data_IF_475698082702
#
_entry.id   IF_475698082702
#
_cell.length_a   1.000
_cell.length_b   1.000
_cell.length_c   1.000
_cell.angle_alpha   90.00
_cell.angle_beta   90.00
_cell.angle_gamma   90.00
#
_symmetry.space_group_name_H-M   'P 1'
#
loop_
_entity.id
_entity.type
_entity.pdbx_description
1 polymer ?
#
# COMPACT_ATOMS: atom_id res chain seq x y z
N UNK A 1 16.63 -1.10 -0.27
CA UNK A 1 15.53 -0.99 0.18
C UNK A 1 14.24 0.32 0.51
N UNK A 2 13.78 0.71 -1.03
CA UNK A 2 13.09 2.25 -0.48
C UNK A 2 11.66 2.22 0.08
N UNK A 3 11.84 2.82 1.07
CA UNK A 3 10.44 3.31 1.88
C UNK A 3 9.78 3.90 1.23
N UNK A 4 8.44 3.23 0.31
CA UNK A 4 7.45 4.12 -0.13
C UNK A 4 6.22 4.62 1.11
N UNK A 5 6.17 6.24 0.74
CA UNK A 5 5.26 6.71 1.81
C UNK A 5 4.67 7.53 0.99
N UNK A 6 3.77 8.30 1.79
CA UNK A 6 2.61 9.20 1.34
C UNK A 6 3.56 10.15 0.71
N UNK A 7 4.44 10.92 1.93
CA UNK A 7 5.29 12.11 1.26
C UNK A 7 6.21 12.37 -0.05
N UNK A 8 6.49 11.12 -0.63
CA UNK A 8 7.51 10.60 -1.72
C UNK A 8 7.01 9.73 -2.45
N UNK A 9 6.02 9.38 -2.96
CA UNK A 9 4.99 8.25 -3.73
C UNK A 9 5.15 8.89 -4.83
N UNK A 10 4.79 10.25 -5.18
CA UNK A 10 4.32 10.76 -6.58
C UNK A 10 5.90 11.40 -7.21
N UNK A 11 7.10 11.53 -6.30
CA UNK A 11 8.72 11.27 -6.58
C UNK A 11 9.08 10.00 -7.44
N UNK A 12 8.80 9.15 -6.52
CA UNK A 12 8.99 7.92 -6.58
C UNK A 12 8.71 7.04 -7.71
N UNK A 13 7.09 7.46 -8.00
CA UNK A 13 6.70 6.40 -8.88
C UNK A 13 6.41 6.27 -10.30
N UNK A 14 7.41 7.34 -11.03
CA UNK A 14 7.89 6.75 -12.52
C UNK A 14 9.19 5.94 -12.42
N UNK A 15 10.04 5.80 -11.21
CA UNK A 15 10.95 4.64 -11.06
C UNK A 15 10.33 3.60 -10.65
N UNK A 16 9.64 3.39 -9.80
CA UNK A 16 8.81 2.03 -9.77
C UNK A 16 8.37 1.22 -10.79
N UNK A 17 7.44 2.40 -11.65
CA UNK A 17 6.96 1.61 -13.10
C UNK A 17 8.16 1.62 -13.71
N UNK A 18 9.51 2.34 -13.84
CA UNK A 18 10.43 2.04 -14.90
C UNK A 18 10.96 -0.07 -14.55
N UNK A 19 11.06 0.13 -13.48
CA UNK A 19 11.82 -1.06 -12.79
C UNK A 19 10.62 -1.88 -12.79
N UNK A 20 9.52 -1.79 -12.53
CA UNK A 20 8.49 -3.19 -12.49
C UNK A 20 8.11 -3.35 -14.00
N UNK A 21 8.57 -2.83 -15.10
CA UNK A 21 8.38 -2.78 -16.63
C UNK A 21 9.65 -3.29 -16.94
N UNK A 22 11.01 -2.97 -16.30
CA UNK A 22 12.03 -3.79 -17.00
C UNK A 22 12.43 -5.24 -15.85
N UNK A 23 11.35 -5.72 -15.37
CA UNK A 23 11.45 -6.50 -14.33
C UNK A 23 11.42 -7.61 -15.32
N UNK A 24 11.99 -8.90 -15.00
CA UNK A 24 11.78 -10.08 -15.01
C UNK A 24 10.74 -10.71 -14.68
N UNK A 25 10.90 -10.60 -13.21
CA UNK A 25 9.67 -11.25 -12.23
C UNK A 25 9.45 -10.40 -11.01
N UNK A 26 8.67 -9.94 -10.28
CA UNK A 26 8.45 -9.43 -9.30
C UNK A 26 8.31 -10.67 -7.78
N UNK A 27 8.80 -10.14 -6.53
CA UNK A 27 8.53 -10.88 -5.48
C UNK A 27 7.31 -9.96 -4.74
N UNK A 28 6.78 -10.49 -3.69
CA UNK A 28 5.83 -10.30 -3.04
C UNK A 28 5.99 -10.34 -1.66
N UNK A 29 5.50 -9.93 -0.40
CA UNK A 29 5.66 -10.09 0.78
C UNK A 29 4.74 -9.08 1.79
N UNK A 30 4.06 -9.59 2.44
CA UNK A 30 3.16 -8.52 3.21
C UNK A 30 2.88 -8.63 4.67
N UNK A 31 2.99 -7.57 5.20
CA UNK A 31 2.39 -7.46 6.90
C UNK A 31 0.68 -7.20 7.13
N UNK A 32 0.22 -7.30 7.77
CA UNK A 32 -1.27 -7.75 8.05
C UNK A 32 -1.53 -7.12 9.57
N UNK A 33 -2.90 -7.21 9.83
CA UNK A 33 -3.62 -6.26 10.69
C UNK A 33 -3.89 -7.51 11.76
N UNK A 34 -3.77 -8.65 11.29
CA UNK A 34 -4.40 -10.05 11.72
C UNK A 34 -4.42 -11.15 10.90
N UNK A 35 -4.42 -12.33 11.45
CA UNK A 35 -4.31 -13.65 10.46
C UNK A 35 -5.61 -14.31 10.82
N UNK A 36 -5.07 -15.66 10.73
CA UNK A 36 -6.14 -16.66 10.94
C UNK A 36 -6.15 -17.22 11.88
N UNK A 37 -7.19 -17.36 12.96
CA UNK A 37 -7.18 -16.93 14.32
C UNK A 37 -7.14 -18.93 14.96
N UNK A 38 -6.49 -19.68 15.32
CA UNK A 38 -6.74 -21.04 15.46
C UNK A 38 -7.71 -20.79 16.36
N UNK A 39 -8.24 -20.03 17.21
CA UNK A 39 -8.78 -20.20 18.95
C UNK A 39 -10.44 -20.31 18.06
N UNK A 40 -10.63 -20.09 16.54
CA UNK A 40 -11.56 -20.31 16.71
C UNK A 40 -12.33 -21.34 15.46
N UNK A 41 -13.06 -22.71 16.31
CA UNK A 41 -12.68 -23.78 16.14
C UNK A 41 -13.71 -24.40 14.94
N UNK A 42 -14.39 -23.07 14.51
CA UNK A 42 -15.53 -23.17 13.65
C UNK A 42 -14.90 -22.66 12.30
N UNK A 43 -13.87 -21.86 11.95
CA UNK A 43 -12.70 -21.59 11.20
C UNK A 43 -11.79 -22.26 11.25
N UNK A 44 -11.22 -22.87 11.64
CA UNK A 44 -9.73 -24.06 12.10
C UNK A 44 -9.85 -24.48 10.58
N UNK A 45 -8.84 -24.29 9.92
CA UNK A 45 -8.59 -24.89 8.69
C UNK A 45 -8.11 -26.24 9.04
N UNK A 46 -9.04 -27.36 8.74
CA UNK A 46 -8.80 -28.89 9.00
C UNK A 46 -8.27 -29.81 7.52
N UNK A 47 -7.37 -30.88 7.47
CA UNK A 47 -6.89 -31.62 6.80
C UNK A 47 -7.93 -32.21 5.91
N UNK A 48 -8.99 -32.61 6.01
CA UNK A 48 -10.48 -32.95 5.64
C UNK A 48 -11.16 -31.70 4.28
N UNK A 49 -10.31 -30.82 4.55
CA UNK A 49 -11.35 -29.55 4.43
C UNK A 49 -11.07 -29.44 2.80
N UNK A 50 -12.20 -30.03 1.40
CA UNK A 50 -11.99 -29.44 -0.01
C UNK A 50 -11.80 -28.28 0.29
N UNK A 51 -11.39 -27.78 -1.06
CA UNK A 51 -10.90 -26.45 -1.62
C UNK A 51 -12.47 -25.53 -1.30
N UNK A 52 -13.47 -25.93 -1.58
CA UNK A 52 -14.43 -25.06 -1.45
C UNK A 52 -14.62 -24.42 0.62
N UNK A 53 -14.67 -25.71 1.17
CA UNK A 53 -14.47 -25.28 2.53
C UNK A 53 -13.30 -24.68 3.11
N UNK A 54 -12.33 -24.80 2.75
CA UNK A 54 -10.75 -24.21 2.85
C UNK A 54 -11.11 -22.85 2.87
N UNK A 55 -11.39 -22.33 1.46
CA UNK A 55 -12.08 -20.84 0.61
C UNK A 55 -12.98 -20.16 1.60
N UNK A 56 -14.02 -21.11 2.13
CA UNK A 56 -14.71 -19.64 3.06
C UNK A 56 -14.23 -19.68 4.34
N UNK A 57 -13.73 -21.04 5.04
CA UNK A 57 -12.69 -20.35 6.19
C UNK A 57 -12.36 -19.19 6.26
N UNK A 58 -11.15 -18.91 5.30
CA UNK A 58 -10.20 -18.14 4.66
C UNK A 58 -11.18 -16.83 5.12
N UNK A 59 -11.63 -16.54 3.98
CA UNK A 59 -12.97 -15.81 3.60
C UNK A 59 -13.19 -15.24 5.04
N UNK A 60 -14.16 -15.99 5.96
CA UNK A 60 -14.32 -15.64 7.17
C UNK A 60 -13.55 -15.17 7.94
N UNK A 61 -12.23 -15.96 8.22
CA UNK A 61 -11.16 -15.07 9.06
C UNK A 61 -10.53 -13.83 8.77
N UNK A 62 -10.49 -13.44 7.33
CA UNK A 62 -10.11 -12.33 6.87
C UNK A 62 -11.41 -11.01 6.71
N UNK A 63 -12.79 -11.10 7.01
CA UNK A 63 -13.35 -10.47 7.44
C UNK A 63 -13.05 -9.45 8.22
N UNK A 64 -12.49 -7.86 7.61
CA UNK A 64 -11.98 -7.09 8.48
C UNK A 64 -10.89 -6.89 8.81
N UNK A 65 -9.87 -7.46 8.29
CA UNK A 65 -8.22 -7.89 8.78
C UNK A 65 -7.71 -7.18 7.41
N UNK A 66 -6.76 -6.22 7.23
CA UNK A 66 -6.35 -5.49 6.46
C UNK A 66 -4.78 -5.86 6.46
N UNK A 67 -3.95 -5.36 4.76
CA UNK A 67 -2.85 -5.81 4.56
C UNK A 67 -2.37 -4.06 5.49
N UNK A 68 -0.98 -3.90 6.01
CA UNK A 68 -0.31 -2.48 6.61
C UNK A 68 0.64 -2.08 5.61
N UNK A 69 1.83 -3.09 5.22
CA UNK A 69 2.80 -2.84 4.29
C UNK A 69 2.89 -3.91 3.35
N UNK A 70 3.85 -3.50 2.47
CA UNK A 70 3.64 -4.92 1.18
C UNK A 70 4.94 -4.41 0.87
N UNK A 71 5.88 -5.19 0.44
CA UNK A 71 7.01 -5.61 0.07
C UNK A 71 7.03 -5.75 -1.47
N UNK A 72 7.78 -5.18 -2.30
CA UNK A 72 7.58 -5.73 -3.47
C UNK A 72 9.21 -5.65 -4.03
N UNK A 73 9.78 -6.69 -4.58
CA UNK A 73 11.03 -6.68 -5.05
C UNK A 73 10.99 -6.58 -6.71
N UNK A 74 11.75 -5.92 -7.39
CA UNK A 74 11.39 -6.20 -8.78
C UNK A 74 13.08 -6.80 -9.38
N UNK A 75 12.88 -8.05 -9.83
CA UNK A 75 14.13 -8.93 -10.03
C UNK A 75 14.45 -8.63 -11.58
N UNK A 76 16.01 -7.70 -12.38
CA UNK A 76 16.14 -7.28 -14.04
C UNK A 76 17.27 -8.41 -13.88
N UNK A 77 17.46 -9.63 -15.16
CA UNK A 77 18.53 -10.33 -15.34
C UNK A 77 19.49 -9.29 -16.07
N UNK A 78 20.82 -8.92 -15.19
CA UNK A 78 22.05 -8.83 -16.03
C UNK A 78 22.74 -9.54 -16.97
N UNK A 79 22.77 -9.68 -18.44
CA UNK A 79 23.52 -10.58 -19.27
C UNK A 79 24.86 -10.32 -19.02
N UNK A 80 25.19 -8.94 -19.22
CA UNK A 80 26.82 -8.72 -18.99
C UNK A 80 27.71 -9.33 -17.55
N UNK A 81 26.52 -9.57 -16.32
CA UNK A 81 27.24 -10.37 -15.29
C UNK A 81 26.65 -11.36 -15.20
N UNK A 82 25.96 -12.11 -15.71
CA UNK A 82 24.97 -12.95 -15.53
C UNK A 82 24.52 -13.32 -14.13
N UNK A 83 24.24 -12.06 -13.62
CA UNK A 83 23.38 -11.93 -12.30
C UNK A 83 22.22 -11.14 -12.44
N UNK A 84 21.08 -11.23 -11.70
CA UNK A 84 19.93 -10.57 -11.14
C UNK A 84 20.55 -9.27 -10.68
N UNK A 85 19.81 -7.96 -11.12
CA UNK A 85 19.35 -6.87 -10.03
C UNK A 85 18.54 -6.67 -9.40
N UNK A 86 18.50 -6.60 -8.37
CA UNK A 86 16.96 -6.32 -7.17
C UNK A 86 17.01 -4.89 -6.92
N UNK A 87 15.64 -4.26 -7.11
CA UNK A 87 15.21 -3.37 -6.11
C UNK A 87 13.97 -3.88 -5.47
N UNK A 88 13.91 -2.86 -4.14
CA UNK A 88 13.29 -3.71 -3.34
C UNK A 88 12.66 -2.27 -2.72
N UNK A 89 11.20 -2.15 -2.66
CA UNK A 89 10.19 -1.54 -2.09
C UNK A 89 9.19 -2.09 -1.30
N UNK A 90 9.08 -0.56 0.23
CA UNK A 90 8.33 -1.40 1.28
C UNK A 90 7.11 -0.12 0.85
N UNK A 91 5.98 -0.24 0.76
CA UNK A 91 4.81 0.24 0.70
C UNK A 91 3.93 0.46 2.09
N UNK A 92 3.68 1.28 2.90
CA UNK A 92 2.99 1.50 3.97
C UNK A 92 1.56 2.18 3.18
N UNK A 93 0.44 0.91 3.68
CA UNK A 93 -0.98 1.57 3.01
C UNK A 93 -2.04 1.85 4.44
N UNK A 94 -2.92 2.53 4.38
CA UNK A 94 -3.36 2.79 5.23
C UNK A 94 -5.44 3.44 4.34
N UNK A 95 -6.28 2.63 4.69
CA UNK A 95 -7.68 3.03 4.60
C UNK A 95 -8.10 4.67 4.71
N UNK A 96 -7.68 5.68 4.26
CA UNK A 96 -7.98 7.12 4.10
C UNK A 96 -9.20 7.12 4.16
N UNK A 97 -10.00 7.81 5.23
CA UNK A 97 -11.42 7.96 4.70
C UNK A 97 -11.52 9.53 4.02
N UNK A 98 -12.67 9.45 3.19
CA UNK A 98 -13.26 10.63 2.17
C UNK A 98 -14.07 10.31 1.71
N UNK A 99 -15.28 11.18 2.36
CA UNK A 99 -17.02 11.32 1.81
C UNK A 99 -17.68 10.07 2.36
N UNK A 100 -17.93 8.89 1.53
CA UNK A 100 -18.48 7.82 1.45
C UNK A 100 -18.12 6.89 1.84
N UNK A 101 -16.36 7.16 1.94
CA UNK A 101 -15.17 5.67 2.14
C UNK A 101 -14.95 6.24 3.74
N UNK A 102 -15.65 5.26 4.69
CA UNK A 102 -14.82 5.22 6.04
C UNK A 102 -14.79 3.47 6.42
N UNK A 103 -13.84 3.26 6.20
CA UNK A 103 -13.68 1.92 6.24
C UNK A 103 -12.85 1.52 7.60
N UNK A 104 -14.07 0.52 8.30
CA UNK A 104 -13.76 0.03 9.66
C UNK A 104 -12.54 -1.19 9.15
N UNK A 105 -11.54 -1.64 10.28
CA UNK A 105 -11.07 -2.87 10.12
C UNK A 105 -10.60 -3.05 11.50
N UNK A 106 -10.35 -4.87 11.92
CA UNK A 106 -9.81 -4.89 13.38
C UNK A 106 -8.25 -5.55 13.12
N UNK A 107 -7.58 -5.55 14.23
CA UNK A 107 -6.44 -5.96 14.54
C UNK A 107 -6.21 -7.07 15.39
N UNK A 108 -5.34 -8.03 15.30
CA UNK A 108 -5.65 -8.55 16.13
C UNK A 108 -3.92 -8.48 17.06
N UNK A 109 -4.28 -8.76 18.50
CA UNK A 109 -3.36 -8.03 19.83
C UNK A 109 -1.82 -9.01 19.59
N UNK A 110 -1.99 -10.12 18.89
CA UNK A 110 -0.71 -11.02 18.68
C UNK A 110 0.10 -10.95 17.50
N UNK A 111 -0.81 -10.62 16.35
CA UNK A 111 0.01 -9.60 14.93
C UNK A 111 0.73 -8.37 15.39
N UNK A 112 -0.28 -7.27 15.91
CA UNK A 112 0.37 -6.08 16.10
C UNK A 112 1.77 -6.37 17.24
N UNK A 113 1.73 -7.41 18.21
CA UNK A 113 3.08 -7.42 19.23
C UNK A 113 3.67 -8.25 18.42
N UNK A 114 3.79 -9.19 17.61
CA UNK A 114 5.23 -9.36 16.74
C UNK A 114 5.68 -8.33 15.84
N UNK A 115 4.50 -7.24 15.28
CA UNK A 115 5.21 -6.52 14.29
C UNK A 115 5.96 -5.49 15.19
N UNK A 116 5.32 -4.96 16.40
CA UNK A 116 5.95 -4.35 17.22
C UNK A 116 7.17 -4.89 17.42
N UNK A 117 7.66 -6.28 17.75
CA UNK A 117 8.64 -7.07 18.17
C UNK A 117 9.81 -7.22 17.28
N UNK A 118 9.29 -6.61 15.87
CA UNK A 118 9.84 -6.72 14.68
C UNK A 118 10.00 -5.07 14.48
N UNK A 119 10.02 -3.98 15.29
CA UNK A 119 10.06 -3.06 14.95
C UNK A 119 9.48 -2.19 13.80
N UNK A 120 7.87 -2.83 13.31
CA UNK A 120 7.33 -2.18 12.30
C UNK A 120 6.87 -0.94 13.33
N UNK A 121 6.98 0.43 12.07
CA UNK A 121 6.55 1.75 12.94
C UNK A 121 5.51 2.00 12.32
N UNK A 122 4.19 1.50 13.41
CA UNK A 122 2.88 2.23 13.14
C UNK A 122 2.24 3.39 13.26
N UNK A 123 3.23 4.77 13.25
CA UNK A 123 3.17 5.84 12.96
C UNK A 123 3.23 5.89 11.61
N UNK A 124 4.15 5.32 10.85
CA UNK A 124 4.51 5.35 9.25
C UNK A 124 2.69 4.62 8.68
N UNK A 125 2.43 4.00 9.16
CA UNK A 125 1.29 3.00 8.66
C UNK A 125 0.21 4.12 8.98
N UNK A 126 0.58 4.60 9.99
CA UNK A 126 -1.42 5.93 9.78
C UNK A 126 -0.64 7.39 9.53
N UNK A 127 -0.11 7.44 9.44
CA UNK A 127 0.40 9.30 8.98
C UNK A 127 0.95 9.28 8.12
N UNK A 128 1.70 8.36 7.37
CA UNK A 128 2.05 8.08 6.01
C UNK A 128 1.72 7.11 4.86
N UNK A 129 0.91 6.39 5.52
CA UNK A 129 0.01 5.40 4.63
C UNK A 129 -0.41 5.64 3.06
N UNK A 130 0.01 5.14 2.36
CA UNK A 130 -0.55 5.56 0.93
C UNK A 130 -2.18 5.26 1.24
N UNK A 131 -3.02 6.01 0.47
CA UNK A 131 -3.96 5.95 0.57
C UNK A 131 -4.48 4.60 -0.50
N UNK A 132 -5.96 4.20 -0.22
CA UNK A 132 -6.01 3.00 -1.35
C UNK A 132 -7.09 3.08 -2.01
N UNK A 133 -7.64 2.64 -3.01
CA UNK A 133 -9.51 2.14 -3.28
C UNK A 133 -9.69 1.41 -4.20
N UNK A 134 -10.89 0.14 -3.44
CA UNK A 134 -11.16 -1.20 -4.43
C UNK A 134 -11.79 -0.45 -5.91
N UNK A 135 -11.94 -1.48 -6.69
CA UNK A 135 -12.30 -0.70 -7.98
C UNK A 135 -13.96 -0.22 -7.84
N UNK A 136 -14.38 -0.99 -7.20
CA UNK A 136 -16.12 -0.31 -6.74
C UNK A 136 -16.10 0.77 -5.90
N UNK A 137 -15.01 0.81 -5.04
CA UNK A 137 -15.08 2.38 -4.41
C UNK A 137 -14.78 3.18 -5.34
N UNK A 138 -13.50 3.19 -6.29
CA UNK A 138 -13.19 3.86 -6.67
C UNK A 138 -13.99 4.48 -7.88
N UNK A 139 -15.21 3.49 -8.69
CA UNK A 139 -16.21 3.55 -9.26
C UNK A 139 -17.22 4.49 -8.30
N UNK A 140 -18.17 3.98 -7.49
CA UNK A 140 -18.36 4.83 -6.73
C UNK A 140 -17.99 6.28 -6.17
N UNK A 141 -17.24 6.25 -6.00
CA UNK A 141 -16.71 8.05 -5.79
C UNK A 141 -16.65 8.72 -6.81
N UNK A 142 -16.14 8.36 -8.32
CA UNK A 142 -16.39 8.89 -9.74
C UNK A 142 -17.78 9.14 -9.66
N UNK A 143 -18.52 8.56 -9.62
CA UNK A 143 -19.91 8.86 -9.57
C UNK A 143 -20.45 9.76 -8.55
N UNK A 144 -19.83 9.59 -7.42
CA UNK A 144 -20.81 11.08 -6.38
C UNK A 144 -20.37 12.01 -6.64
N UNK A 145 -18.95 12.34 -7.10
CA UNK A 145 -18.17 13.50 -7.44
C UNK A 145 -18.66 13.83 -8.91
N UNK A 146 -19.48 13.48 -9.83
CA UNK A 146 -20.06 13.48 -11.07
C UNK A 146 -21.40 14.28 -10.60
N UNK A 147 -22.61 13.58 -9.66
CA UNK A 147 -23.43 14.05 -8.96
C UNK A 147 -23.72 15.12 -8.56
N UNK A 148 -22.52 15.84 -8.31
CA UNK A 148 -22.31 16.70 -7.19
C UNK A 148 -23.59 16.79 -6.03
N UNK A 149 -23.21 15.56 -5.45
CA UNK A 149 -23.73 15.27 -3.86
C UNK A 149 -23.20 15.04 -2.91
N UNK A 150 -21.86 15.73 -3.08
CA UNK A 150 -21.08 16.27 -2.22
C UNK A 150 -21.49 16.90 -1.30
N UNK A 151 -22.41 18.12 -0.95
CA UNK A 151 -22.81 18.99 -0.06
C UNK A 151 -23.96 18.63 0.47
N UNK A 152 -24.47 17.45 0.34
CA UNK A 152 -25.92 17.01 1.27
C UNK A 152 -25.28 16.63 2.70
N UNK A 153 -24.25 15.68 2.25
CA UNK A 153 -23.71 14.83 3.51
C UNK A 153 -22.38 15.25 4.07
N UNK A 154 -21.72 16.60 3.86
CA UNK A 154 -20.89 17.38 4.26
C UNK A 154 -20.65 17.22 5.80
N UNK A 155 -21.83 17.40 7.12
CA UNK A 155 -21.35 17.32 8.17
C UNK A 155 -21.44 15.43 8.91
N UNK A 156 -20.97 14.64 7.56
CA UNK A 156 -21.06 13.62 7.85
C UNK A 156 -19.51 12.80 7.88
N UNK A 157 -18.93 14.03 7.12
CA UNK A 157 -17.86 13.64 6.29
C UNK A 157 -16.97 14.65 6.82
N UNK A 158 -16.59 15.21 7.04
CA UNK A 158 -15.88 16.53 7.68
C UNK A 158 -15.52 16.23 9.30
N UNK A 159 -14.13 16.05 9.55
CA UNK A 159 -14.12 15.84 11.00
C UNK A 159 -14.04 17.73 11.80
N UNK A 160 -14.31 17.35 12.63
CA UNK A 160 -14.66 18.80 13.46
C UNK A 160 -13.82 19.96 13.23
N UNK A 161 -12.25 19.26 13.16
CA UNK A 161 -10.98 20.18 13.08
C UNK A 161 -11.11 20.46 11.42
N UNK A 162 -11.23 19.91 10.63
CA UNK A 162 -11.14 19.92 9.21
C UNK A 162 -12.65 20.83 9.19
N UNK A 163 -13.80 20.93 9.36
CA UNK A 163 -14.87 22.05 9.47
C UNK A 163 -14.23 22.86 10.12
N UNK A 164 -13.07 23.29 11.21
CA UNK A 164 -12.96 24.51 11.53
C UNK A 164 -12.17 25.06 10.87
N UNK A 165 -11.05 24.52 10.36
CA UNK A 165 -10.20 25.11 9.07
C UNK A 165 -10.90 25.53 7.48
N UNK A 166 -12.28 24.55 7.22
CA UNK A 166 -12.62 25.67 6.41
C UNK A 166 -13.70 26.51 6.48
N UNK A 167 -14.35 26.46 7.86
CA UNK A 167 -15.01 27.95 8.50
C UNK A 167 -13.67 28.98 8.14
N UNK A 168 -12.53 29.20 9.06
CA UNK A 168 -11.35 29.76 8.99
C UNK A 168 -11.32 30.12 7.93
N UNK A 169 -10.60 29.57 6.63
CA UNK A 169 -10.39 30.10 5.52
C UNK A 169 -12.04 30.58 4.52
N UNK A 170 -13.22 30.16 5.22
CA UNK A 170 -13.92 30.48 4.39
C UNK A 170 -14.43 32.63 5.21
N UNK A 171 -14.39 32.61 6.41
CA UNK A 171 -14.25 33.90 7.30
C UNK A 171 -13.51 34.67 6.38
N UNK A 172 -11.98 34.45 5.89
CA UNK A 172 -10.85 35.13 5.23
C UNK A 172 -11.39 35.22 4.01
N UNK A 173 -11.89 34.79 3.29
CA UNK A 173 -12.69 34.80 2.09
C UNK A 173 -13.80 35.95 2.35
N UNK A 174 -14.36 36.06 3.26
CA UNK A 174 -15.44 36.75 3.45
C UNK A 174 -15.11 38.53 3.27
N UNK A 175 -13.94 38.32 4.25
CA UNK A 175 -13.49 39.90 4.28
C UNK A 175 -12.70 40.38 3.55
N UNK A 176 -12.42 39.26 2.62
CA UNK A 176 -11.67 40.11 1.57
C UNK A 176 -12.61 40.33 0.43
N UNK A 177 -13.75 39.30 0.04
CA UNK A 177 -14.69 39.70 -1.05
C UNK A 177 -15.43 41.15 -0.81
N UNK A 178 -15.61 41.37 0.55
CA UNK A 178 -16.14 42.91 0.51
C UNK A 178 -15.21 43.87 0.28
N UNK A 179 -14.00 43.70 0.27
CA UNK A 179 -13.38 45.05 -0.02
C UNK A 179 -12.26 44.41 -1.25
N UNK A 180 -12.32 43.46 -2.29
CA UNK A 180 -11.65 43.14 -3.54
C UNK A 180 -12.29 43.82 -4.44
N UNK A 181 -11.73 44.14 -5.68
CA UNK A 181 -12.05 44.58 -6.67
C UNK A 181 -12.02 43.43 -7.89
N UNK A 182 -13.11 43.51 -8.78
CA UNK A 182 -12.41 42.29 -9.99
C UNK A 182 -11.12 42.39 -10.45
N UNK A 183 -11.16 41.14 -10.74
CA UNK A 183 -9.75 40.57 -10.88
C UNK A 183 -8.78 40.75 -9.67
N UNK A 184 -8.97 40.80 -8.10
CA UNK A 184 -8.23 40.73 -7.33
C UNK A 184 -8.07 39.21 -6.95
N UNK A 185 -7.14 38.51 -6.43
CA UNK A 185 -6.67 37.51 -5.84
C UNK A 185 -6.40 36.74 -4.73
N UNK A 186 -6.51 36.37 -3.85
CA UNK A 186 -6.11 35.59 -2.39
C UNK A 186 -5.48 34.43 -2.50
N UNK A 187 -4.50 33.78 -1.91
CA UNK A 187 -3.85 32.73 -1.79
C UNK A 187 -4.69 32.09 -0.01
N UNK A 188 -4.97 31.09 -0.12
CA UNK A 188 -5.16 30.42 0.34
C UNK A 188 -4.46 28.84 1.43
N UNK A 189 -4.31 28.78 1.99
CA UNK A 189 -3.80 27.38 2.47
C UNK A 189 -2.38 26.83 3.12
N UNK A 190 -1.76 28.20 3.35
CA UNK A 190 -0.06 28.02 3.55
C UNK A 190 0.43 26.94 4.14
N UNK A 191 -0.25 26.86 5.96
CA UNK A 191 0.21 25.90 6.58
C UNK A 191 -1.07 24.77 7.38
N UNK A 192 -1.96 25.15 6.75
CA UNK A 192 -3.15 23.88 7.52
C UNK A 192 -3.62 23.02 7.01
N UNK A 193 -3.84 23.62 5.55
CA UNK A 193 -4.60 23.05 4.55
C UNK A 193 -3.37 21.47 3.42
N UNK A 194 -2.00 22.24 3.50
CA UNK A 194 -0.88 21.25 3.22
C UNK A 194 -1.00 20.11 3.69
N UNK A 195 -1.02 20.20 4.94
CA UNK A 195 -1.02 19.06 6.04
C UNK A 195 -2.13 17.97 6.22
N UNK A 196 -3.46 18.35 6.03
CA UNK A 196 -4.35 17.94 6.25
C UNK A 196 -4.83 17.16 4.23
N UNK A 197 -3.87 17.51 3.39
CA UNK A 197 -4.16 17.07 2.11
C UNK A 197 -5.13 17.23 1.24
N UNK A 198 -4.91 16.05 -0.21
CA UNK A 198 -5.81 17.16 -0.98
C UNK A 198 -7.26 16.79 -0.99
N UNK A 199 -7.71 16.02 -0.57
CA UNK A 199 -8.71 15.73 0.31
C UNK A 199 -9.84 17.13 0.58
N UNK A 200 -8.73 17.95 1.73
CA UNK A 200 -9.77 18.95 2.00
C UNK A 200 -9.41 19.93 1.09
N UNK A 201 -8.72 20.56 0.54
CA UNK A 201 -8.16 21.17 -0.48
C UNK A 201 -9.36 21.12 -0.87
N UNK A 202 -9.37 20.06 -2.00
CA UNK A 202 -10.88 19.74 -2.92
C UNK A 202 -12.19 20.27 -2.30
N UNK A 203 -12.32 19.99 -1.02
CA UNK A 203 -13.79 20.70 -0.11
C UNK A 203 -13.89 22.30 -0.08
N UNK A 204 -12.56 22.55 0.06
CA UNK A 204 -12.14 24.11 0.38
C UNK A 204 -12.71 24.66 -1.09
N UNK A 205 -12.33 24.11 -2.33
CA UNK A 205 -12.24 24.79 -3.52
C UNK A 205 -14.39 24.51 -3.92
N UNK A 206 -14.83 23.46 -3.56
CA UNK A 206 -15.93 23.37 -3.60
C UNK A 206 -16.48 24.49 -3.12
N UNK A 207 -16.40 24.30 -1.32
CA UNK A 207 -17.41 25.07 -0.63
C UNK A 207 -16.95 26.45 -0.89
N UNK A 208 -16.23 26.99 -1.02
CA UNK A 208 -15.63 28.96 -1.75
C UNK A 208 -16.86 29.44 -2.58
N UNK A 209 -16.74 28.24 -4.27
CA UNK A 209 -17.38 27.75 -5.43
C UNK A 209 -19.07 28.18 -4.39
N UNK A 210 -19.51 27.34 -4.04
CA UNK A 210 -21.07 27.42 -3.58
C UNK A 210 -21.54 28.61 -2.81
N UNK A 211 -20.28 28.95 -1.61
CA UNK A 211 -20.90 30.25 -0.56
C UNK A 211 -20.71 31.39 -1.58
N UNK A 212 -19.71 31.61 -2.65
CA UNK A 212 -19.59 32.55 -3.07
C UNK A 212 -19.92 33.10 -4.34
N UNK A 213 -20.69 33.35 -4.92
CA UNK A 213 -21.21 33.99 -6.30
C UNK A 213 -20.02 34.72 -6.82
N UNK A 214 -19.06 35.48 -6.43
CA UNK A 214 -18.67 36.43 -6.81
C UNK A 214 -17.08 35.95 -7.08
N UNK A 215 -16.61 35.09 -6.59
CA UNK A 215 -15.53 34.32 -6.79
C UNK A 215 -15.41 33.00 -7.12
N UNK A 216 -13.93 33.05 -8.10
CA UNK A 216 -13.92 31.72 -8.46
C UNK A 216 -12.82 30.85 -7.65
N UNK A 217 -12.37 29.71 -7.82
CA UNK A 217 -11.24 28.94 -7.24
C UNK A 217 -10.30 28.26 -8.12
N UNK A 218 -9.09 28.66 -8.02
CA UNK A 218 -7.88 27.87 -8.84
C UNK A 218 -6.74 26.85 -8.08
N UNK A 219 -6.06 25.99 -8.51
CA UNK A 219 -5.96 25.19 -7.81
C UNK A 219 -4.47 25.67 -8.15
N UNK A 220 -3.14 25.85 -7.05
CA UNK A 220 -1.96 26.53 -7.25
C UNK A 220 -1.16 25.63 -6.19
N UNK A 221 -0.31 24.57 -6.49
CA UNK A 221 0.90 23.64 -5.63
C UNK A 221 0.27 23.56 -4.73
N UNK A 222 -0.46 22.41 -5.18
CA UNK A 222 -1.37 22.53 -3.66
C UNK A 222 -2.18 22.88 -2.64
N UNK A 223 -2.16 24.50 -2.92
CA UNK A 223 -3.19 25.71 -2.44
C UNK A 223 -4.06 26.07 -3.35
N UNK A 224 -4.84 26.93 -2.81
CA UNK A 224 -6.40 27.53 -3.47
C UNK A 224 -6.30 29.26 -3.80
N UNK A 225 -5.92 29.48 -5.12
CA UNK A 225 -5.91 30.69 -5.74
C UNK A 225 -7.01 31.19 -5.90
N UNK A 226 -8.06 32.22 -4.60
CA UNK A 226 -9.50 32.33 -4.97
C UNK A 226 -9.30 33.89 -6.02
N UNK A 227 -9.71 34.06 -6.86
CA UNK A 227 -10.02 35.02 -7.68
C UNK A 227 -11.50 35.69 -7.95
N UNK A 228 -11.22 36.78 -7.48
CA UNK A 228 -13.02 38.03 -7.54
C UNK A 228 -13.35 37.97 -9.57
N UNK A 229 -14.59 37.40 -10.11
CA UNK A 229 -14.72 36.90 -10.93
C UNK A 229 -15.91 37.68 -11.15
N UNK A 230 -16.31 38.32 -12.26
CA UNK A 230 -17.65 38.97 -12.96
C UNK A 230 -18.89 37.31 -13.47
N UNK A 231 -20.18 37.98 -12.69
CA UNK A 231 -21.25 36.82 -13.20
C UNK A 231 -20.59 36.12 -14.86
N UNK A 232 -20.58 37.05 -16.20
CA UNK A 232 -20.10 36.63 -17.35
C UNK A 232 -19.05 35.62 -17.23
N UNK A 233 -17.61 35.70 -16.42
CA UNK A 233 -16.19 35.00 -16.51
C UNK A 233 -16.62 34.02 -15.77
N UNK A 234 -17.58 33.71 -14.78
CA UNK A 234 -17.90 32.73 -13.78
C UNK A 234 -18.81 31.75 -14.96
N UNK A 235 -19.47 32.11 -15.75
CA UNK A 235 -20.38 31.40 -16.32
C UNK A 235 -19.25 30.43 -17.33
N UNK A 236 -18.64 31.66 -17.59
CA UNK A 236 -17.48 30.55 -18.84
C UNK A 236 -17.02 29.44 -18.06
N UNK A 237 -16.39 30.00 -16.47
CA UNK A 237 -15.36 28.98 -15.90
C UNK A 237 -16.58 27.85 -15.23
N UNK A 238 -17.44 27.65 -15.04
CA UNK A 238 -18.32 26.44 -15.31
C UNK A 238 -18.49 25.65 -15.48
N UNK A 239 -18.54 26.35 -17.07
CA UNK A 239 -18.51 25.33 -18.44
C UNK A 239 -17.74 24.48 -18.87
N UNK A 240 -16.51 25.46 -18.88
CA UNK A 240 -15.23 25.26 -18.62
C UNK A 240 -14.61 24.04 -17.35
N UNK A 241 -15.22 24.29 -16.21
CA UNK A 241 -15.09 22.91 -14.94
C UNK A 241 -15.96 21.43 -15.45
N UNK A 242 -16.88 21.61 -16.23
CA UNK A 242 -17.57 20.52 -16.23
C UNK A 242 -17.02 19.70 -17.74
N UNK A 243 -16.57 20.40 -18.49
CA UNK A 243 -15.69 19.63 -19.40
C UNK A 243 -14.39 19.55 -19.39
N UNK A 244 -13.60 19.79 -18.14
CA UNK A 244 -12.13 19.46 -17.92
C UNK A 244 -12.23 18.39 -16.69
N UNK A 245 -13.16 18.51 -15.31
CA UNK A 245 -13.51 17.69 -14.52
C UNK A 245 -12.16 17.69 -13.74
N UNK A 246 -11.22 18.42 -14.04
CA UNK A 246 -9.58 18.09 -12.93
C UNK A 246 -9.86 18.72 -11.45
N UNK A 247 -10.51 18.94 -11.02
CA UNK A 247 -10.33 19.12 -9.18
C UNK A 247 -10.95 17.59 -8.63
N UNK A 248 -11.93 16.81 -9.97
CA UNK A 248 -12.22 15.92 -9.16
C UNK A 248 -11.04 14.84 -9.37
N UNK A 249 -10.65 14.78 -11.16
CA UNK A 249 -9.36 14.05 -10.94
C UNK A 249 -8.35 13.97 -10.23
N UNK A 250 -8.03 15.18 -9.90
CA UNK A 250 -6.74 15.30 -9.00
C UNK A 250 -7.49 14.58 -7.45
N UNK A 251 -8.18 14.81 -7.10
CA UNK A 251 -8.47 14.44 -5.64
C UNK A 251 -8.66 12.84 -5.95
N UNK A 252 -9.28 11.79 -6.63
CA UNK A 252 -9.42 10.52 -6.77
C UNK A 252 -7.67 9.84 -7.37
N UNK A 253 -7.04 11.10 -7.79
CA UNK A 253 -5.61 10.66 -8.26
C UNK A 253 -4.94 10.19 -6.95
N UNK A 254 -5.57 11.24 -6.09
CA UNK A 254 -4.68 11.40 -4.50
C UNK A 254 -4.99 10.13 -3.89
N UNK A 255 -6.53 9.30 -3.59
CA UNK A 255 -6.87 8.74 -2.94
C UNK A 255 -6.23 7.21 -3.79
N UNK A 256 -6.34 7.14 -4.58
CA UNK A 256 -5.77 5.67 -5.56
C UNK A 256 -4.62 5.42 -5.03
N UNK A 257 -3.68 6.43 -4.22
CA UNK A 257 -2.29 5.71 -3.80
C UNK A 257 -1.76 4.77 -4.37
N UNK A 258 -1.84 3.67 -3.57
CA UNK A 258 -1.30 1.87 -3.58
C UNK A 258 -2.08 1.09 -4.76
N UNK A 259 -3.30 1.46 -5.09
CA UNK A 259 -3.72 1.01 -5.84
C UNK A 259 -3.48 1.33 -7.30
N UNK A 260 -2.43 2.13 -7.28
CA UNK A 260 -1.75 2.44 -8.89
C UNK A 260 -0.84 1.29 -8.96
N UNK A 261 0.27 1.24 -7.70
CA UNK A 261 0.94 -0.14 -8.11
C UNK A 261 0.22 -1.52 -8.06
N UNK A 262 -0.82 -1.55 -7.93
CA UNK A 262 -1.49 -2.64 -7.97
C UNK A 262 -1.87 -3.20 -9.31
N UNK A 263 -2.61 -1.83 -9.99
CA UNK A 263 -3.02 -1.79 -11.55
C UNK A 263 -2.07 -1.96 -11.92
N UNK A 264 -0.74 -1.23 -11.96
CA UNK A 264 0.40 -1.40 -12.51
C UNK A 264 0.98 -3.02 -12.82
N UNK A 265 0.88 -3.53 -11.74
CA UNK A 265 1.28 -5.19 -11.68
C UNK A 265 0.19 -6.25 -11.98
N UNK A 266 -0.97 -5.75 -12.63
CA UNK A 266 -1.73 -6.75 -13.58
C UNK A 266 -2.09 -6.10 -14.78
N UNK A 267 -1.29 -5.12 -15.15
CA UNK A 267 -1.37 -4.28 -16.07
C UNK A 267 0.04 -5.14 -16.85
N UNK A 268 0.95 -5.07 -16.21
CA UNK A 268 2.09 -5.58 -16.24
C UNK A 268 2.09 -7.22 -16.56
N UNK A 269 1.28 -7.58 -16.00
CA UNK A 269 1.13 -9.25 -16.01
C UNK A 269 2.66 -10.07 -15.89
N UNK A 270 3.50 -9.51 -15.02
CA UNK A 270 4.94 -10.11 -14.77
C UNK A 270 4.51 -11.41 -13.51
N UNK A 271 5.47 -12.32 -13.60
CA UNK A 271 5.42 -13.40 -12.87
C UNK A 271 5.55 -12.77 -11.71
N UNK A 272 4.34 -13.38 -10.84
CA UNK A 272 4.95 -12.89 -9.24
C UNK A 272 5.36 -14.01 -8.36
N UNK A 273 6.37 -13.75 -7.29
CA UNK A 273 6.88 -15.14 -6.41
C UNK A 273 6.50 -14.53 -4.84
N UNK A 274 6.35 -15.69 -4.10
CA UNK A 274 6.33 -15.03 -3.30
C UNK A 274 6.44 -16.57 -2.13
N UNK A 275 6.31 -16.68 -0.79
CA UNK A 275 6.10 -17.93 -0.06
C UNK A 275 5.19 -18.11 1.07
N UNK A 276 3.91 -18.75 0.52
CA UNK A 276 2.61 -18.60 1.23
C UNK A 276 2.01 -17.58 0.74
N UNK A 277 1.79 -16.91 -0.11
CA UNK A 277 1.39 -16.28 -0.77
C UNK A 277 -0.40 -16.07 -0.90
N UNK A 278 -0.98 -16.79 -0.18
CA UNK A 278 -2.76 -17.18 -0.15
C UNK A 278 -3.44 -16.24 0.40
N UNK A 279 -2.62 -15.96 1.87
CA UNK A 279 -3.28 -14.78 2.48
C UNK A 279 -2.62 -13.47 2.01
N UNK A 280 -1.71 -13.04 1.52
CA UNK A 280 -1.23 -11.80 0.95
C UNK A 280 -1.89 -11.24 -0.46
N UNK A 281 -2.49 -12.62 -1.73
CA UNK A 281 -3.12 -12.22 -2.44
C UNK A 281 -4.62 -11.95 -1.99
N UNK A 282 -5.28 -12.83 -1.44
CA UNK A 282 -6.59 -12.74 -0.82
C UNK A 282 -6.84 -11.33 -0.09
N UNK A 283 -6.19 -10.49 1.00
CA UNK A 283 -6.14 -9.38 1.11
C UNK A 283 -6.16 -8.28 0.22
N UNK A 284 -4.78 -8.70 -0.25
CA UNK A 284 -4.65 -7.13 -1.65
C UNK A 284 -5.71 -7.45 -2.65
N UNK A 285 -6.30 -8.72 -2.68
CA UNK A 285 -7.55 -8.87 -3.71
C UNK A 285 -8.57 -7.86 -3.07
N UNK A 286 -9.08 -8.23 -2.13
CA UNK A 286 -10.10 -7.58 -1.12
C UNK A 286 -10.31 -6.12 -0.87
N UNK A 287 -8.77 -5.77 -0.66
CA UNK A 287 -8.50 -4.31 -0.39
C UNK A 287 -8.14 -3.23 -1.74
N UNK A 288 -7.77 -3.75 -3.19
CA UNK A 288 -7.68 -3.25 -4.19
C UNK A 288 -8.23 -3.22 -5.97
N UNK A 289 -9.05 -4.18 -5.25
CA UNK A 289 -10.35 -4.73 -6.36
C UNK A 289 -11.37 -5.16 -6.18
N UNK A 290 -11.78 -6.09 -5.25
CA UNK A 290 -13.10 -5.94 -5.25
C UNK A 290 -13.35 -7.19 -4.09
N UNK A 291 -13.91 -6.87 -3.15
CA UNK A 291 -14.70 -8.35 -2.10
C UNK A 291 -14.08 -9.97 -2.59
N UNK A 292 -13.65 -10.47 -1.63
CA UNK A 292 -13.68 -11.84 -2.01
C UNK A 292 -15.13 -12.86 -2.57
N UNK A 293 -15.11 -13.24 -3.55
CA UNK A 293 -16.71 -13.70 -3.91
C UNK A 293 -17.44 -14.55 -2.66
N UNK A 294 -18.24 -15.27 -3.23
CA UNK A 294 -19.22 -15.98 -2.22
C UNK A 294 -19.05 -17.10 -2.42
N UNK A 295 -19.25 -17.61 -3.71
CA UNK A 295 -18.97 -18.94 -4.12
C UNK A 295 -17.62 -19.33 -4.53
N UNK A 296 -17.02 -20.48 -4.45
CA UNK A 296 -15.78 -21.12 -4.67
C UNK A 296 -15.81 -21.43 -6.53
N UNK A 297 -16.69 -21.60 -6.71
CA UNK A 297 -17.17 -22.23 -7.90
C UNK A 297 -16.79 -21.51 -9.30
N UNK A 298 -17.35 -19.90 -9.08
CA UNK A 298 -16.96 -18.72 -9.75
C UNK A 298 -15.49 -18.45 -9.36
N UNK A 299 -14.53 -19.48 -9.95
CA UNK A 299 -13.25 -19.64 -9.62
C UNK A 299 -12.78 -18.54 -9.52
N UNK A 300 -12.39 -18.49 -8.41
CA UNK A 300 -12.15 -16.76 -7.65
C UNK A 300 -10.31 -17.34 -7.30
N UNK A 301 -10.20 -18.12 -7.00
CA UNK A 301 -8.48 -18.61 -6.72
C UNK A 301 -7.99 -18.44 -8.20
N UNK A 302 -8.60 -19.10 -9.72
CA UNK A 302 -8.28 -18.69 -10.87
C UNK A 302 -7.93 -17.26 -11.20
N UNK A 303 -8.95 -16.49 -10.82
CA UNK A 303 -9.35 -14.89 -11.32
C UNK A 303 -8.27 -14.47 -10.47
N UNK A 304 -8.00 -14.35 -8.86
CA UNK A 304 -7.26 -13.78 -8.26
C UNK A 304 -5.72 -14.25 -8.64
N UNK A 305 -5.68 -15.60 -9.62
CA UNK A 305 -4.37 -16.10 -9.99
C UNK A 305 -4.21 -15.28 -11.27
N UNK A 306 -5.14 -15.06 -11.90
CA UNK A 306 -5.26 -14.72 -13.59
C UNK A 306 -4.73 -13.32 -13.21
N UNK A 307 -5.10 -12.22 -11.96
CA UNK A 307 -4.66 -11.29 -11.98
C UNK A 307 -3.18 -11.15 -12.13
N UNK A 308 -2.40 -12.30 -11.23
CA UNK A 308 -0.92 -12.81 -11.18
C UNK A 308 -0.53 -13.44 -11.94
N UNK A 309 -0.94 -14.15 -13.30
CA UNK A 309 -0.18 -14.69 -14.45
C UNK A 309 -0.29 -14.08 -15.29
N UNK A 310 0.93 -14.31 -15.82
CA UNK A 310 1.18 -14.38 -17.25
C UNK A 310 0.17 -14.33 -18.19
N UNK A 311 -0.02 -13.92 -20.13
CA UNK A 311 -0.48 -14.50 -20.90
C UNK A 311 -0.20 -16.48 -21.17
N UNK A 312 0.73 -16.52 -20.63
CA UNK A 312 1.71 -18.01 -20.92
C UNK A 312 1.24 -19.05 -19.53
N UNK A 313 0.45 -18.61 -18.73
CA UNK A 313 -0.11 -19.39 -17.70
C UNK A 313 0.96 -19.66 -16.39
N UNK A 314 1.94 -18.70 -16.67
CA UNK A 314 3.10 -18.62 -15.54
C UNK A 314 3.03 -18.24 -14.40
N UNK A 315 2.43 -18.75 -13.19
CA UNK A 315 3.20 -17.56 -12.00
C UNK A 315 3.92 -18.65 -11.21
N UNK A 316 4.90 -18.81 -10.49
CA UNK A 316 5.41 -19.56 -9.65
C UNK A 316 5.19 -19.07 -8.12
N UNK A 317 3.82 -19.13 -8.26
CA UNK A 317 2.89 -19.17 -6.83
C UNK A 317 3.12 -20.48 -6.23
N UNK A 318 4.20 -21.12 -6.33
CA UNK A 318 4.65 -22.50 -5.97
C UNK A 318 4.45 -22.68 -4.29
N UNK A 319 3.45 -23.21 -3.71
CA UNK A 319 4.04 -24.39 -2.65
C UNK A 319 5.53 -24.44 -2.33
N UNK A 320 5.77 -24.27 -0.94
CA UNK A 320 7.21 -24.44 -0.77
C UNK A 320 8.09 -25.53 -1.33
N UNK A 321 8.91 -25.58 -2.17
CA UNK A 321 9.55 -26.47 -3.05
C UNK A 321 11.06 -26.02 -2.14
N UNK A 322 11.36 -27.38 -1.61
CA UNK A 322 12.23 -27.36 -0.91
C UNK A 322 14.05 -26.80 -2.05
N UNK A 323 14.18 -25.76 -2.27
CA UNK A 323 15.41 -25.26 -3.24
C UNK A 323 16.52 -26.30 -2.77
N UNK A 324 16.37 -27.30 -3.49
CA UNK A 324 18.18 -28.28 -3.03
C UNK A 324 19.13 -27.47 -4.00
N UNK A 325 20.06 -26.93 -3.61
CA UNK A 325 21.01 -26.69 -3.83
C UNK A 325 22.05 -27.78 -5.02
N UNK A 326 22.30 -27.55 -5.90
CA UNK A 326 23.25 -28.42 -6.98
C UNK A 326 24.61 -28.45 -6.53
N UNK A 327 24.52 -27.83 -4.96
CA UNK A 327 26.06 -27.76 -4.64
C UNK A 327 26.43 -28.63 -3.48
N UNK A 328 25.64 -29.89 -2.94
CA UNK A 328 25.31 -30.60 -1.84
C UNK A 328 25.55 -29.92 -0.24
N UNK A 329 25.26 -28.79 -0.24
CA UNK A 329 24.89 -28.52 0.74
C UNK A 329 23.11 -28.12 0.99
N UNK A 330 22.36 -29.16 1.98
CA UNK A 330 21.84 -29.03 2.11
C UNK A 330 20.98 -27.57 3.16
N UNK A 331 20.36 -26.95 2.45
CA UNK A 331 19.80 -25.70 3.14
C UNK A 331 18.78 -26.74 4.21
N UNK A 332 19.45 -26.84 5.37
CA UNK A 332 18.55 -27.12 6.05
C UNK A 332 17.67 -25.34 6.59
N UNK A 333 16.75 -25.75 6.45
CA UNK A 333 15.53 -25.07 6.93
C UNK A 333 15.44 -25.03 8.43
N UNK A 334 15.64 -24.46 9.18
CA UNK A 334 15.50 -24.59 10.73
C UNK A 334 14.00 -24.53 10.84
N UNK A 335 13.18 -25.86 10.44
CA UNK A 335 11.64 -26.08 10.85
C UNK A 335 11.61 -25.88 12.36
N UNK A 336 11.40 -25.34 12.85
CA UNK A 336 10.51 -25.10 13.88
C UNK A 336 9.93 -26.12 13.77
N UNK A 337 9.82 -26.92 15.00
CA UNK A 337 8.35 -27.83 14.98
C UNK A 337 7.52 -26.78 15.71
N UNK A 338 6.47 -26.82 15.62
CA UNK A 338 5.42 -26.24 16.37
C UNK A 338 4.87 -27.83 17.08
N UNK A 339 5.64 -28.53 18.11
CA UNK A 339 5.20 -29.44 18.62
C UNK A 339 5.12 -28.75 20.30
N UNK A 340 4.22 -27.91 20.61
CA UNK A 340 4.06 -28.42 22.08
C UNK A 340 4.02 -29.50 22.94
N UNK A 341 5.24 -29.82 23.35
CA UNK A 341 5.84 -30.88 24.22
C UNK A 341 4.73 -30.34 25.43
N UNK A 342 3.06 -31.13 25.98
CA UNK A 342 2.92 -31.09 27.14
C UNK A 342 4.24 -31.61 27.96
N UNK A 343 4.72 -30.86 28.59
CA UNK A 343 5.20 -31.82 30.35
C UNK A 343 5.25 -30.79 31.50
N UNK A 344 4.72 -31.44 32.43
CA UNK A 344 4.36 -30.84 33.94
C UNK A 344 5.82 -30.52 34.57
N UNK A 345 5.87 -29.54 35.42
CA UNK A 345 6.93 -29.25 36.36
C UNK A 345 8.81 -29.26 35.92
N UNK A 346 8.99 -28.36 36.70
CA UNK A 346 10.51 -28.00 37.71
C UNK A 346 11.42 -28.18 37.23
N UNK A 347 12.17 -26.90 37.13
CA UNK A 347 13.70 -27.18 37.29
C UNK A 347 14.52 -25.73 36.92
N UNK A 348 14.71 -24.79 37.05
CA UNK A 348 15.13 -23.62 36.78
C UNK A 348 17.10 -24.13 37.16
N UNK A 349 18.32 -23.84 36.04
CA UNK A 349 18.66 -22.60 36.06
C UNK A 349 18.90 -21.59 35.63
N UNK A 350 19.28 -20.41 36.14
CA UNK A 350 20.30 -19.24 35.09
C UNK A 350 21.14 -19.60 34.78
N UNK A 351 21.41 -18.80 33.47
CA UNK A 351 22.64 -18.27 33.29
C UNK A 351 22.94 -16.62 32.78
N UNK A 352 23.79 -15.73 33.18
CA UNK A 352 23.87 -14.01 33.04
C UNK A 352 24.17 -13.79 31.74
N UNK A 353 23.48 -12.41 31.68
CA UNK A 353 23.66 -11.91 30.51
C UNK A 353 25.01 -11.26 30.80
N UNK A 354 25.88 -10.95 29.45
CA UNK A 354 26.43 -9.64 29.08
C UNK A 354 26.36 -9.07 28.15
N UNK A 355 26.09 -7.68 28.26
CA UNK A 355 26.36 -6.60 26.83
C UNK A 355 26.95 -6.55 26.38
N UNK A 356 26.65 -5.92 24.96
CA UNK A 356 27.59 -5.27 24.08
C UNK A 356 26.28 -4.69 23.05
N UNK A 357 26.16 -3.29 22.25
CA UNK A 357 25.97 -3.21 20.85
C UNK A 357 24.80 -3.21 20.24
N UNK A 358 24.23 -2.08 19.30
CA UNK A 358 22.97 -2.06 18.92
C UNK A 358 22.39 -2.21 17.40
N UNK A 359 21.29 -2.21 17.43
CA UNK A 359 21.09 -2.39 15.68
C UNK A 359 21.29 -3.39 14.99
N UNK A 360 19.92 -4.29 15.45
CA UNK A 360 20.07 -5.68 14.29
C UNK A 360 18.74 -5.27 13.87
N UNK A 361 18.87 -4.47 12.17
CA UNK A 361 17.76 -4.35 11.31
C UNK A 361 17.50 -6.32 10.89
N UNK A 362 17.16 -6.32 10.31
CA UNK A 362 16.60 -7.61 9.88
C UNK A 362 16.98 -7.89 8.41
N UNK A 363 18.47 -7.67 8.28
CA UNK A 363 18.66 -7.65 7.22
C UNK A 363 19.09 -8.98 6.49
N UNK A 364 18.05 -9.65 5.23
CA UNK A 364 18.48 -10.61 4.83
C UNK A 364 19.95 -10.41 3.66
N UNK A 365 21.23 -10.46 4.67
CA UNK A 365 22.37 -10.58 3.56
C UNK A 365 23.04 -12.07 3.33
N UNK A 366 22.77 -12.73 2.13
CA UNK A 366 23.65 -13.73 2.17
C UNK A 366 25.18 -13.78 2.85
N UNK A 367 25.48 -14.13 3.60
CA UNK A 367 26.70 -14.11 4.48
C UNK A 367 27.19 -15.37 4.16
N UNK A 368 27.88 -15.87 3.07
CA UNK A 368 28.73 -16.83 2.80
C UNK A 368 30.10 -17.16 3.69
N UNK A 369 30.07 -18.05 4.48
CA UNK A 369 31.40 -17.91 5.74
C UNK A 369 32.72 -18.40 4.98
N UNK A 370 33.46 -17.84 4.50
CA UNK A 370 34.99 -18.00 4.07
C UNK A 370 35.46 -19.20 5.02
N UNK A 371 35.79 -20.24 4.81
CA UNK A 371 37.12 -21.45 5.52
C UNK A 371 38.00 -21.12 4.34
N UNK A 372 38.91 -21.10 4.76
CA UNK A 372 40.76 -21.49 3.97
C UNK A 372 40.83 -22.18 3.21
N UNK A 373 41.33 -22.21 2.50
CA UNK A 373 41.59 -23.27 1.06
C UNK A 373 42.23 -24.80 1.34
N UNK A 374 41.38 -25.46 1.12
CA UNK A 374 41.99 -27.29 1.25
C UNK A 374 42.21 -27.19 -0.30
N UNK A 375 43.24 -27.22 -1.33
CA UNK A 375 43.66 -27.67 -2.93
C UNK A 375 42.37 -28.75 -3.21
N UNK A 376 42.02 -27.92 -4.26
CA UNK A 376 42.14 -29.09 -5.12
C UNK A 376 41.64 -28.27 -6.43
N UNK A 377 42.35 -28.61 -8.06
CA UNK A 377 41.76 -27.69 -8.93
C UNK A 377 40.77 -28.20 -9.98
N UNK A 378 39.43 -28.27 -9.82
CA UNK A 378 38.87 -28.31 -11.09
C UNK A 378 37.56 -26.90 -11.33
N UNK A 379 37.73 -26.68 -12.27
CA UNK A 379 36.92 -25.68 -12.76
C UNK A 379 35.10 -25.90 -13.49
N UNK A 380 34.21 -25.28 -12.68
CA UNK A 380 33.37 -25.14 -13.34
C UNK A 380 32.65 -23.35 -12.82
N UNK A 381 31.86 -22.92 -13.80
CA UNK A 381 31.72 -21.33 -13.51
C UNK A 381 30.96 -20.88 -12.92
N UNK A 382 31.23 -20.17 -11.44
CA UNK A 382 30.46 -20.30 -10.78
C UNK A 382 29.38 -18.27 -10.60
N UNK A 383 28.46 -18.34 -10.55
CA UNK A 383 27.76 -17.07 -10.61
C UNK A 383 28.56 -16.74 -9.30
N UNK A 384 29.34 -14.93 -9.63
CA UNK A 384 29.70 -14.25 -8.56
C UNK A 384 28.65 -13.02 -8.43
N UNK A 385 28.43 -12.75 -7.31
CA UNK A 385 27.06 -11.80 -6.91
C UNK A 385 28.26 -10.45 -6.49
N UNK A 386 28.68 -9.28 -7.22
CA UNK A 386 29.31 -8.28 -6.58
C UNK A 386 28.52 -7.43 -6.32
N UNK A 387 28.16 -6.98 -4.80
CA UNK A 387 27.96 -5.69 -4.41
C UNK A 387 28.82 -4.79 -4.81
N UNK A 388 28.60 -3.54 -5.67
CA UNK A 388 29.13 -2.17 -5.80
C UNK A 388 28.53 -1.31 -4.05
N UNK A 389 29.18 -0.86 -3.29
CA UNK A 389 28.89 0.16 -2.37
C UNK A 389 29.65 0.97 -2.79
N UNK A 390 29.04 1.87 -3.69
CA UNK A 390 29.35 3.52 -3.47
C UNK A 390 29.35 4.33 -2.19
N UNK A 391 30.54 4.43 -1.47
CA UNK A 391 30.79 5.60 0.00
C UNK A 391 30.77 6.75 -0.95
N UNK A 392 30.16 7.61 -0.97
CA UNK A 392 30.28 9.22 -0.38
C UNK A 392 30.64 9.72 0.59
N UNK A 393 31.59 9.94 0.75
CA UNK A 393 31.85 10.74 2.21
C UNK A 393 31.48 12.37 2.10
#
# INVERSE_FOLDING_TARGET
MCEVLLSNFEEIFPKIEEDFRNATFIALDAEFSGGINPSQEINKPSLFDNGRERYQKLRQCLGGYIVLQIGLTSFRFCRQGNAYVSTTYNFHVFPRSFFSLDNSFSCQASSLEFLSRHNFDFNKFVYEGLPYLSQSQESHLRQELCEGHLFQDLERTVTLDDERVLQEECSRVCEWVASAVLGDSLLLGRENLQRRGKSLVYMLHKELRKRFLSVWTFPEKGLVLVKKVSADERSDLVDLERKSSSLEHDVIKSMLGFSRVFKLLTELGKPLVGHNLLLDLALMYAQFHEPLPYKWVSNVLNEMYMYFKNSNGVSLALFSPSIKSTNGYDLKVLSFPWQYRMSASAGIPLYHLTKEGPSRHLLWTLVAKQRKPSTDRSTIPGIQVQLSQQVSG
#
